data_IF_114434059819
#
_entry.id   IF_114434059819
#
_cell.length_a   1.000
_cell.length_b   1.000
_cell.length_c   1.000
_cell.angle_alpha   90.00
_cell.angle_beta   90.00
_cell.angle_gamma   90.00
#
_symmetry.space_group_name_H-M   'P 1'
#
loop_
_entity.id
_entity.type
_entity.pdbx_description
1 polymer ?
#
# COMPACT_ATOMS: atom_id res chain seq x y z
N UNK A 1 15.98 -7.14 -2.78
CA UNK A 1 16.64 -8.52 -3.06
C UNK A 1 17.91 -8.84 -2.27
N UNK A 2 18.88 -8.15 -1.66
CA UNK A 2 20.14 -8.80 -1.08
C UNK A 2 19.50 -9.22 0.83
N UNK A 3 18.07 -9.03 0.77
CA UNK A 3 17.76 -9.74 2.01
C UNK A 3 17.40 -11.25 1.52
N UNK A 4 16.70 -11.25 0.03
CA UNK A 4 16.24 -12.68 -0.37
C UNK A 4 17.51 -13.31 -0.54
N UNK A 5 18.48 -12.67 -1.12
CA UNK A 5 19.51 -13.60 -1.68
C UNK A 5 20.36 -13.65 -0.17
N UNK A 6 20.08 -13.56 0.88
CA UNK A 6 20.80 -13.88 2.41
C UNK A 6 20.09 -14.98 3.05
N UNK A 7 18.61 -14.64 2.88
CA UNK A 7 17.51 -15.46 3.49
C UNK A 7 16.14 -16.08 2.47
N UNK A 8 15.52 -16.66 2.34
CA UNK A 8 14.22 -16.75 1.80
C UNK A 8 13.37 -15.66 2.80
N UNK A 9 13.13 -14.77 2.09
CA UNK A 9 11.93 -13.68 2.14
C UNK A 9 10.62 -14.43 1.51
N UNK A 10 9.27 -14.98 2.44
CA UNK A 10 7.99 -15.10 2.45
C UNK A 10 7.13 -14.23 1.39
N UNK A 11 6.97 -13.24 2.54
CA UNK A 11 6.48 -12.16 1.66
C UNK A 11 7.39 -10.63 2.16
N UNK A 12 6.64 -9.24 1.73
CA UNK A 12 6.70 -8.21 1.66
C UNK A 12 5.42 -7.19 1.98
N UNK A 13 5.07 -6.38 3.18
CA UNK A 13 4.01 -6.00 3.66
C UNK A 13 4.20 -4.29 3.25
N UNK A 14 4.04 -3.54 1.98
CA UNK A 14 3.97 -2.46 1.89
C UNK A 14 2.55 -1.64 1.28
N UNK A 15 2.37 -0.13 1.36
CA UNK A 15 1.23 -0.01 1.16
C UNK A 15 0.36 -0.20 -0.16
N UNK A 16 -0.68 -0.57 -0.35
CA UNK A 16 -1.00 -0.52 -1.91
C UNK A 16 -2.79 -0.42 -1.60
N UNK A 17 -3.31 0.55 -2.37
CA UNK A 17 -4.64 0.84 -2.32
C UNK A 17 -5.03 1.62 -3.85
N UNK A 18 -6.49 1.93 -4.03
CA UNK A 18 -6.90 2.40 -5.22
C UNK A 18 -5.76 4.09 -5.13
N UNK A 19 -5.87 4.61 -4.42
CA UNK A 19 -4.81 5.92 -4.55
C UNK A 19 -3.51 5.40 -4.37
N UNK A 20 -2.85 4.80 -3.81
CA UNK A 20 -0.95 4.26 -3.22
C UNK A 20 -1.36 2.94 -4.39
N UNK A 21 -0.60 3.68 -5.69
CA UNK A 21 -0.48 2.38 -6.59
C UNK A 21 1.22 2.47 -7.02
N UNK A 22 2.21 2.83 -6.09
CA UNK A 22 3.31 3.31 -6.53
C UNK A 22 4.45 1.90 -6.78
N UNK A 23 4.15 1.00 -5.77
CA UNK A 23 4.45 -0.46 -5.92
C UNK A 23 4.15 -0.97 -7.40
N UNK A 24 3.47 -0.97 -8.24
CA UNK A 24 3.34 -1.61 -9.49
C UNK A 24 4.39 -1.58 -10.49
N UNK A 25 5.05 -0.49 -10.58
CA UNK A 25 5.72 -0.41 -11.46
C UNK A 25 7.03 -1.02 -11.61
N UNK A 26 7.50 -0.88 -9.65
CA UNK A 26 8.88 -1.82 -9.62
C UNK A 26 8.79 -2.62 -8.44
N UNK A 27 8.08 -2.92 -7.22
CA UNK A 27 8.01 -3.84 -6.77
C UNK A 27 7.54 -5.02 -6.86
N UNK A 28 6.62 -4.64 -7.38
CA UNK A 28 5.16 -6.19 -7.87
C UNK A 28 6.23 -6.72 -8.74
N UNK A 29 6.37 -6.40 -9.69
CA UNK A 29 7.35 -7.88 -10.94
C UNK A 29 8.60 -8.30 -10.32
N UNK A 30 8.94 -7.49 -9.36
CA UNK A 30 10.30 -8.22 -8.45
C UNK A 30 10.11 -8.97 -7.73
N UNK A 31 8.91 -8.96 -7.08
CA UNK A 31 8.12 -10.08 -6.15
C UNK A 31 7.47 -11.26 -6.60
N UNK A 32 6.95 -11.16 -7.88
CA UNK A 32 6.41 -12.05 -9.15
C UNK A 32 7.66 -13.03 -9.62
N UNK A 33 8.43 -12.18 -9.70
CA UNK A 33 9.54 -13.16 -10.75
C UNK A 33 10.25 -13.91 -9.57
N UNK A 34 10.21 -13.72 -8.04
CA UNK A 34 11.50 -14.22 -7.25
C UNK A 34 9.76 -15.12 -5.95
N UNK A 35 9.25 -15.69 -6.79
CA UNK A 35 8.08 -16.19 -5.37
C UNK A 35 7.56 -15.52 -4.16
N UNK A 36 7.83 -14.44 -4.33
CA UNK A 36 7.69 -13.70 -3.14
C UNK A 36 6.10 -13.50 -2.79
N UNK A 37 5.89 -13.66 -1.47
CA UNK A 37 4.08 -13.30 -1.30
C UNK A 37 4.24 -11.42 -1.01
N UNK A 38 2.53 -10.91 -1.58
CA UNK A 38 2.40 -9.85 -1.38
C UNK A 38 1.50 -9.60 -0.20
N UNK A 39 1.55 -8.84 0.53
CA UNK A 39 0.27 -8.00 2.10
C UNK A 39 0.25 -7.08 1.89
N UNK A 40 -1.26 -6.28 1.18
CA UNK A 40 -1.45 -4.94 1.43
C UNK A 40 -1.51 -4.51 2.72
N UNK A 41 -0.78 -3.30 3.35
CA UNK A 41 -1.09 -2.46 4.28
C UNK A 41 -1.97 -1.67 4.23
N UNK A 42 -2.94 -0.77 4.79
CA UNK A 42 -3.96 -0.13 4.62
C UNK A 42 -4.63 -0.06 3.10
N UNK A 43 -5.56 -1.37 2.82
CA UNK A 43 -5.89 -2.04 1.75
C UNK A 43 -6.99 -0.68 1.41
N UNK A 44 -7.97 0.03 2.34
CA UNK A 44 -9.00 0.71 1.66
C UNK A 44 -8.81 2.08 2.41
N UNK A 45 -7.36 2.59 1.21
CA UNK A 45 -7.03 3.82 1.61
C UNK A 45 -7.03 4.26 2.80
N UNK A 46 -6.57 3.95 3.64
CA UNK A 46 -6.30 4.56 5.32
C UNK A 46 -8.08 4.97 5.62
N UNK A 47 -9.52 4.11 5.26
CA UNK A 47 -10.19 4.30 5.94
C UNK A 47 -11.30 4.93 4.42
N UNK A 48 -10.86 5.53 3.83
CA UNK A 48 -10.97 6.73 2.58
C UNK A 48 -12.07 5.64 1.56
N UNK A 49 -12.22 4.33 1.16
CA UNK A 49 -12.99 3.17 0.94
C UNK A 49 -13.96 2.06 1.62
N UNK A 50 -13.77 2.45 2.95
CA UNK A 50 -14.57 2.31 4.26
C UNK A 50 -16.08 2.38 3.94
N UNK A 51 -16.77 3.37 3.45
CA UNK A 51 -17.95 3.49 2.88
C UNK A 51 -18.30 4.52 4.48
N UNK A 52 -17.89 4.96 4.96
CA UNK A 52 -17.87 5.56 6.30
C UNK A 52 -17.62 7.20 6.22
N UNK A 53 -17.01 7.39 5.61
CA UNK A 53 -15.96 8.95 5.94
C UNK A 53 -17.10 9.87 4.59
N UNK A 54 -17.33 10.81 4.98
CA UNK A 54 -18.33 11.95 4.55
C UNK A 54 -17.11 12.88 3.75
N UNK A 55 -17.40 13.75 3.39
CA UNK A 55 -16.18 15.34 2.79
C UNK A 55 -16.08 15.95 4.65
N UNK A 56 -16.78 16.13 5.49
CA UNK A 56 -16.80 17.12 6.35
C UNK A 56 -15.90 16.35 6.97
N UNK A 57 -15.55 14.59 7.20
CA UNK A 57 -14.96 14.13 8.17
C UNK A 57 -13.33 14.05 7.47
N UNK A 58 -12.55 14.66 6.57
CA UNK A 58 -11.97 15.14 6.12
C UNK A 58 -11.67 16.38 5.96
N UNK A 59 -12.02 17.22 6.39
CA UNK A 59 -12.14 18.90 5.77
C UNK A 59 -11.07 19.36 7.13
N UNK A 60 -10.66 18.69 8.29
CA UNK A 60 -9.36 19.39 8.46
C UNK A 60 -8.27 19.39 7.90
N UNK A 61 -7.34 20.67 7.67
CA UNK A 61 -6.11 20.77 6.76
C UNK A 61 -5.23 20.05 7.20
N UNK A 62 -5.27 19.68 8.55
CA UNK A 62 -4.16 18.62 9.05
C UNK A 62 -4.35 17.07 8.87
N UNK A 63 -5.22 16.69 8.06
CA UNK A 63 -5.87 15.22 7.60
C UNK A 63 -5.08 15.32 6.96
N UNK A 64 -3.65 13.81 6.90
CA UNK A 64 -2.93 13.25 6.51
C UNK A 64 -3.96 12.60 4.94
N UNK A 65 -5.00 12.03 4.92
CA UNK A 65 -6.01 11.74 4.26
C UNK A 65 -5.85 12.35 3.44
N UNK A 66 -6.14 13.86 3.17
CA UNK A 66 -6.08 14.53 2.04
C UNK A 66 -4.92 14.38 0.71
N UNK A 67 -4.17 13.88 1.47
CA UNK A 67 -2.96 14.14 0.43
C UNK A 67 -3.05 12.56 -0.43
N UNK A 68 -3.79 11.81 -0.32
CA UNK A 68 -4.38 10.84 -1.14
C UNK A 68 -5.96 10.71 -2.19
N UNK A 69 -6.44 11.89 -1.95
CA UNK A 69 -7.72 12.07 -2.49
C UNK A 69 -7.20 13.25 -4.17
#
# INVERSE_FOLDING_TARGET
MKAHAAHPVTCIQPEYALFTRDVEAGLLPVLRQNGIGFVSYSPLGRGLRAGKLTRESIQDDEDFRRLLS
#
